data_IF_762638643404
#
_entry.id   IF_762638643404
#
_cell.length_a   1.000
_cell.length_b   1.000
_cell.length_c   1.000
_cell.angle_alpha   90.00
_cell.angle_beta   90.00
_cell.angle_gamma   90.00
#
_symmetry.space_group_name_H-M   'P 1'
#
loop_
_entity.id
_entity.type
_entity.pdbx_description
1 polymer ?
#
# COMPACT_ATOMS: atom_id res chain seq x y z
N UNK A 1 -15.40 5.63 0.63
CA UNK A 1 -15.13 4.54 0.91
C UNK A 1 -14.62 3.73 1.74
N UNK A 2 -14.80 2.67 2.25
CA UNK A 2 -15.00 1.83 3.29
C UNK A 2 -13.51 0.36 3.36
N UNK A 3 -13.19 0.71 4.84
CA UNK A 3 -11.73 0.27 5.13
C UNK A 3 -11.81 -0.85 6.06
N UNK A 4 -11.86 -2.02 6.50
CA UNK A 4 -11.78 -2.80 7.52
C UNK A 4 -10.40 -3.48 7.43
N UNK A 5 -10.04 -3.55 9.15
CA UNK A 5 -9.02 -3.97 9.50
C UNK A 5 -9.36 -5.10 10.29
N UNK A 6 -8.40 -6.06 10.52
CA UNK A 6 -8.67 -7.64 11.09
C UNK A 6 -7.43 -8.25 11.02
N UNK A 7 -7.17 -8.96 12.41
CA UNK A 7 -6.22 -9.91 12.44
C UNK A 7 -5.93 -11.56 12.14
N UNK A 8 -5.35 -11.89 11.70
CA UNK A 8 -4.57 -13.37 10.92
C UNK A 8 -3.70 -13.85 11.68
N UNK A 9 -3.62 -15.29 11.65
CA UNK A 9 -2.59 -16.00 11.83
C UNK A 9 -1.19 -16.32 10.68
N UNK A 10 -2.03 -16.14 9.47
CA UNK A 10 -1.32 -16.41 8.70
C UNK A 10 -0.51 -15.51 7.92
N UNK A 11 0.70 -15.48 7.65
CA UNK A 11 2.14 -14.74 7.18
C UNK A 11 2.44 -14.97 5.97
N UNK A 12 2.17 -15.41 4.97
CA UNK A 12 2.54 -15.46 3.90
C UNK A 12 2.06 -15.09 2.87
N UNK A 13 2.32 -14.07 2.31
CA UNK A 13 1.85 -12.94 1.49
C UNK A 13 1.07 -13.72 0.23
N UNK A 14 1.68 -14.98 -0.33
CA UNK A 14 1.02 -15.31 -1.44
C UNK A 14 -0.58 -16.24 -1.01
N UNK A 15 0.07 -16.76 0.28
CA UNK A 15 -1.25 -17.39 0.52
C UNK A 15 -2.56 -16.09 1.06
N UNK A 16 -2.25 -15.36 1.74
CA UNK A 16 -3.22 -14.07 1.76
C UNK A 16 -3.23 -13.51 0.71
N UNK A 17 -2.96 -13.26 -0.77
CA UNK A 17 -3.23 -12.85 -1.54
C UNK A 17 -4.57 -13.64 -2.23
N UNK A 18 -3.74 -15.03 -2.40
CA UNK A 18 -5.45 -15.39 -2.42
C UNK A 18 -6.59 -16.10 -1.69
N UNK A 19 -6.16 -15.66 -0.36
CA UNK A 19 -7.30 -15.35 0.28
C UNK A 19 -8.04 -14.05 0.77
N UNK A 20 -7.51 -13.19 0.54
CA UNK A 20 -7.99 -12.00 0.07
C UNK A 20 -8.84 -11.53 -1.59
N UNK A 21 -8.18 -12.28 -2.48
CA UNK A 21 -8.78 -12.52 -3.44
C UNK A 21 -10.41 -13.24 -3.57
N UNK A 22 -10.31 -14.33 -2.88
CA UNK A 22 -11.56 -15.28 -3.21
C UNK A 22 -12.45 -14.40 -1.78
N UNK A 23 -11.93 -13.65 -0.94
CA UNK A 23 -13.29 -13.21 -0.03
C UNK A 23 -13.37 -11.90 -0.45
N UNK A 24 -12.88 -11.02 -1.49
CA UNK A 24 -13.00 -9.89 -2.24
C UNK A 24 -14.28 -10.16 -3.53
N UNK A 25 -14.82 -11.75 -3.46
CA UNK A 25 -15.54 -12.14 -4.66
C UNK A 25 -14.93 -12.44 -5.77
N UNK A 26 -13.09 -12.53 -6.28
CA UNK A 26 -12.42 -13.30 -7.04
C UNK A 26 -12.03 -12.21 -7.76
N UNK A 27 -11.07 -12.76 -9.07
CA UNK A 27 -10.47 -11.58 -9.86
C UNK A 27 -11.48 -11.10 -10.47
N UNK A 28 -11.52 -9.69 -10.49
CA UNK A 28 -12.06 -8.73 -11.38
C UNK A 28 -13.64 -8.47 -10.42
N UNK A 29 -14.01 -9.12 -9.38
CA UNK A 29 -14.94 -8.98 -9.16
C UNK A 29 -15.44 -7.48 -7.85
N UNK A 30 -13.91 -6.85 -7.97
CA UNK A 30 -14.28 -5.76 -7.14
C UNK A 30 -12.77 -4.81 -7.26
N UNK A 31 -12.38 -3.55 -7.37
CA UNK A 31 -11.59 -3.08 -6.81
C UNK A 31 -11.15 -3.13 -5.44
N UNK A 32 -10.15 -3.19 -5.18
CA UNK A 32 -9.48 -3.36 -3.65
C UNK A 32 -8.28 -3.15 -3.65
N UNK A 33 -7.58 -1.95 -2.53
CA UNK A 33 -6.14 -2.67 -2.06
C UNK A 33 -6.00 -3.12 -0.55
N UNK A 34 -5.25 -3.35 -0.29
CA UNK A 34 -4.57 -4.34 1.18
C UNK A 34 -3.48 -3.94 1.48
N UNK A 35 -3.05 -4.32 2.52
CA UNK A 35 -1.79 -4.19 3.57
C UNK A 35 -1.71 -5.23 4.28
N UNK A 36 -0.75 -5.91 4.65
CA UNK A 36 -0.16 -6.70 5.95
C UNK A 36 0.81 -6.39 6.71
N UNK A 37 0.29 -5.87 8.23
CA UNK A 37 1.93 -5.61 8.92
C UNK A 37 1.85 -6.44 10.26
N UNK A 38 2.94 -6.73 10.75
CA UNK A 38 2.68 -7.86 11.74
C UNK A 38 1.91 -7.01 13.48
N UNK A 39 1.44 -8.20 13.95
CA UNK A 39 1.36 -7.59 14.94
C UNK A 39 1.58 -8.73 16.57
N UNK A 40 2.79 -7.94 16.98
CA UNK A 40 3.75 -8.33 17.52
C UNK A 40 4.50 -9.75 16.37
N UNK A 41 4.71 -10.97 17.43
CA UNK A 41 5.24 -12.30 16.76
C UNK A 41 4.77 -13.49 15.93
N UNK A 42 3.06 -13.16 16.15
CA UNK A 42 2.43 -14.14 15.85
C UNK A 42 0.98 -13.97 15.42
N UNK A 43 0.85 -12.80 14.91
CA UNK A 43 -0.56 -12.20 13.83
C UNK A 43 0.21 -11.15 12.78
N UNK A 44 -0.60 -10.86 11.98
CA UNK A 44 -0.83 -10.14 10.74
C UNK A 44 -2.53 -8.97 11.22
N UNK A 45 -2.26 -8.30 10.85
CA UNK A 45 -3.25 -6.83 10.85
C UNK A 45 -3.28 -6.80 9.04
N UNK A 46 -4.40 -7.72 8.47
CA UNK A 46 -4.83 -7.30 7.53
C UNK A 46 -5.74 -6.29 7.46
N UNK A 47 -5.49 -4.99 6.36
CA UNK A 47 -6.33 -3.85 6.11
C UNK A 47 -6.73 -3.83 4.73
N UNK A 48 -7.82 -4.28 4.28
CA UNK A 48 -8.28 -4.20 3.00
C UNK A 48 -9.61 -2.59 2.95
N UNK A 49 -9.36 -1.95 1.83
CA UNK A 49 -9.66 -0.85 1.16
C UNK A 49 -10.43 -0.95 -0.24
N UNK A 50 -12.01 -0.79 0.20
CA UNK A 50 -12.90 -0.86 -1.52
C UNK A 50 -13.63 -0.07 -0.84
N UNK A 51 -15.11 0.15 -2.45
CA UNK A 51 -15.89 0.81 -2.67
C UNK A 51 -16.73 0.32 -1.52
N UNK A 52 -16.74 -0.93 -1.60
CA UNK A 52 -17.64 -1.79 -1.04
C UNK A 52 -17.27 -2.94 -0.05
N UNK A 53 -17.39 -3.03 1.03
CA UNK A 53 -17.39 -4.23 2.30
C UNK A 53 -17.98 -5.38 1.61
N UNK A 54 -17.31 -6.73 1.16
CA UNK A 54 -18.03 -8.02 1.76
C UNK A 54 -18.85 -8.09 2.73
N UNK A 55 -19.85 -8.98 3.22
CA UNK A 55 -20.50 -8.63 4.49
C UNK A 55 -20.29 -9.11 5.83
N UNK A 56 -19.03 -10.19 5.35
CA UNK A 56 -18.01 -10.89 6.30
C UNK A 56 -17.23 -9.83 7.04
N UNK A 57 -16.89 -8.22 6.01
CA UNK A 57 -15.84 -7.59 6.71
C UNK A 57 -17.02 -6.59 7.51
N UNK A 58 -18.22 -6.24 7.03
CA UNK A 58 -19.06 -5.35 7.55
C UNK A 58 -18.24 -4.45 9.02
N UNK A 59 -18.20 -5.60 9.71
CA UNK A 59 -18.05 -5.48 10.87
C UNK A 59 -16.81 -4.84 11.87
N UNK A 60 -16.07 -5.34 10.70
CA UNK A 60 -14.66 -4.57 10.99
C UNK A 60 -14.68 -3.23 10.04
N UNK A 61 -15.88 -2.35 9.29
CA UNK A 61 -15.56 -1.70 8.57
C UNK A 61 -15.66 -0.36 8.84
N UNK A 62 -14.79 0.67 8.58
CA UNK A 62 -14.83 2.04 8.75
C UNK A 62 -15.29 2.70 7.79
N UNK A 63 -15.99 4.11 7.70
CA UNK A 63 -16.13 4.38 6.29
C UNK A 63 -14.90 5.94 6.85
N UNK A 64 -14.37 6.02 5.46
CA UNK A 64 -13.18 6.84 5.63
C UNK A 64 -13.54 7.95 5.08
N UNK A 65 -12.93 9.21 5.02
CA UNK A 65 -13.18 10.27 4.68
C UNK A 65 -13.09 11.17 3.03
N UNK A 66 -13.97 11.09 2.51
CA UNK A 66 -14.56 11.34 0.71
C UNK A 66 -14.19 12.95 0.64
N UNK A 67 -13.88 13.76 1.31
CA UNK A 67 -13.99 14.95 0.54
C UNK A 67 -12.52 15.46 1.49
N UNK A 68 -11.66 15.69 0.47
CA UNK A 68 -9.92 16.66 0.82
C UNK A 68 -10.24 17.94 0.15
N UNK A 69 -9.33 18.55 0.67
CA UNK A 69 -9.52 20.79 0.65
C UNK A 69 -7.59 20.03 0.10
N UNK A 70 -7.44 21.10 -0.97
CA UNK A 70 -6.16 21.42 -1.40
C UNK A 70 -5.29 22.50 -0.19
N UNK A 71 -4.29 22.34 0.49
CA UNK A 71 -3.86 22.55 1.58
C UNK A 71 -3.69 21.96 2.75
N UNK A 72 -4.83 20.98 2.72
CA UNK A 72 -5.08 19.87 4.35
C UNK A 72 -3.63 19.11 4.05
N UNK A 73 -3.58 19.21 5.38
CA UNK A 73 -2.26 18.37 6.34
C UNK A 73 -2.55 17.03 7.11
N UNK A 74 -2.41 16.01 6.60
CA UNK A 74 -2.67 14.91 7.64
C UNK A 74 -1.05 13.65 7.62
N UNK A 75 -1.71 13.04 8.52
CA UNK A 75 -0.30 12.19 8.84
C UNK A 75 -0.55 11.07 7.74
N UNK A 76 0.38 10.13 7.28
CA UNK A 76 0.31 9.16 6.32
C UNK A 76 1.38 8.40 6.99
N UNK A 77 0.69 7.06 6.15
CA UNK A 77 1.58 5.41 6.14
C UNK A 77 1.44 5.49 4.51
N UNK A 78 2.49 4.26 4.53
CA UNK A 78 2.65 4.08 2.80
C UNK A 78 3.52 2.80 2.94
N UNK A 79 3.07 1.69 2.95
CA UNK A 79 4.07 0.45 2.12
C UNK A 79 4.03 -0.05 0.84
N UNK A 80 5.16 0.77 0.01
CA UNK A 80 5.37 0.23 -0.89
C UNK A 80 6.27 -0.35 -1.76
N UNK A 81 6.70 -0.78 -2.53
CA UNK A 81 7.39 -1.17 -3.67
C UNK A 81 8.33 0.32 -4.44
N UNK A 82 9.72 0.36 -3.63
CA UNK A 82 10.13 1.34 -4.10
C UNK A 82 10.95 0.52 -5.74
N UNK A 83 10.87 0.99 -6.45
CA UNK A 83 11.47 0.25 -7.51
C UNK A 83 11.13 1.67 -8.97
N UNK A 84 12.49 1.76 -9.41
CA UNK A 84 13.26 2.69 -11.27
C UNK A 84 13.14 1.76 -12.01
N UNK A 85 12.88 2.48 -13.22
CA UNK A 85 12.78 1.57 -14.78
C UNK A 85 14.53 1.94 -14.83
N UNK A 86 15.31 0.59 -15.48
CA UNK A 86 15.94 1.04 -15.76
C UNK A 86 16.25 0.27 -17.25
N UNK A 87 17.25 0.89 -18.04
CA UNK A 87 17.27 0.81 -19.50
C UNK A 87 15.98 1.22 -20.54
N UNK A 88 15.54 0.35 -21.65
CA UNK A 88 14.88 0.91 -22.68
C UNK A 88 13.92 0.29 -22.49
N UNK A 89 13.90 -1.26 -22.01
CA UNK A 89 13.02 -2.43 -22.20
C UNK A 89 12.02 -1.62 -20.46
N UNK A 90 10.84 -2.29 -20.57
CA UNK A 90 9.79 -2.06 -19.02
C UNK A 90 10.56 -2.61 -18.08
N UNK A 91 11.73 -2.99 -17.70
CA UNK A 91 12.38 -3.40 -16.73
C UNK A 91 12.31 -2.72 -15.61
N UNK A 92 12.35 -3.05 -14.09
CA UNK A 92 12.27 -2.51 -12.86
C UNK A 92 12.85 -2.82 -12.14
N UNK A 93 13.41 -2.28 -11.73
CA UNK A 93 14.54 -2.97 -10.46
C UNK A 93 14.93 -2.12 -9.46
N UNK A 94 14.54 -2.78 -8.10
CA UNK A 94 13.87 -2.39 -6.89
C UNK A 94 15.02 -1.15 -6.43
N UNK A 95 14.98 -0.45 -5.95
CA UNK A 95 16.26 0.63 -5.11
C UNK A 95 16.93 0.05 -4.27
N UNK A 96 18.19 0.09 -3.56
CA UNK A 96 18.62 -0.77 -2.57
C UNK A 96 18.54 -0.14 -1.60
N UNK A 97 18.59 -1.76 -0.56
CA UNK A 97 17.98 -1.51 0.61
C UNK A 97 18.66 -0.11 1.51
N UNK A 98 19.69 0.44 1.87
CA UNK A 98 20.82 1.34 1.71
C UNK A 98 20.50 2.83 1.19
N UNK A 99 19.41 2.43 -0.07
CA UNK A 99 19.72 4.13 -0.49
C UNK A 99 18.33 4.84 0.12
N UNK A 100 18.61 5.48 1.02
CA UNK A 100 17.52 6.23 1.37
C UNK A 100 17.00 7.27 0.87
N UNK A 101 17.65 7.80 0.52
CA UNK A 101 18.06 9.27 -0.55
C UNK A 101 16.93 9.16 -2.00
N UNK A 102 17.54 8.37 -2.45
CA UNK A 102 16.81 7.77 -3.67
C UNK A 102 14.65 7.20 -3.32
N UNK A 103 15.00 6.27 -2.02
CA UNK A 103 13.76 6.44 -1.76
C UNK A 103 12.91 7.19 -1.62
N UNK A 104 13.38 8.22 -0.93
CA UNK A 104 12.28 9.39 -0.13
C UNK A 104 12.18 10.17 -2.18
N UNK A 105 13.51 10.55 -2.76
CA UNK A 105 13.12 10.83 -3.91
C UNK A 105 11.63 10.00 -5.03
N UNK A 106 11.50 8.71 -5.05
CA UNK A 106 10.88 8.11 -5.12
C UNK A 106 9.02 8.28 -4.44
N UNK A 107 9.02 8.50 -3.58
CA UNK A 107 7.82 8.51 -2.14
C UNK A 107 7.78 10.51 -2.93
N UNK A 108 8.41 11.31 -3.21
CA UNK A 108 7.99 12.42 -3.71
C UNK A 108 7.45 12.69 -4.97
N UNK A 109 8.32 11.74 -6.07
CA UNK A 109 7.71 11.78 -7.31
C UNK A 109 6.43 10.86 -7.33
N UNK A 110 5.97 10.19 -6.60
CA UNK A 110 4.86 9.42 -6.41
C UNK A 110 3.59 10.62 -6.00
N UNK A 111 4.49 11.19 -4.99
CA UNK A 111 3.44 11.99 -4.60
C UNK A 111 2.76 13.41 -5.41
N UNK A 112 3.79 13.42 -5.56
CA UNK A 112 3.39 14.57 -6.84
C UNK A 112 2.27 14.26 -7.62
N UNK A 113 2.44 13.23 -8.35
CA UNK A 113 1.75 12.49 -9.75
C UNK A 113 -0.07 11.64 -8.90
N UNK A 114 0.18 11.91 -7.26
CA UNK A 114 -1.32 11.05 -6.85
C UNK A 114 -1.68 12.22 -5.74
N UNK A 115 -1.39 13.92 -6.26
CA UNK A 115 -2.00 14.80 -5.65
C UNK A 115 -1.64 15.51 -4.09
N UNK A 116 -0.84 14.81 -4.28
CA UNK A 116 0.11 15.44 -2.21
C UNK A 116 1.59 15.53 -2.39
N UNK A 117 2.02 16.33 -1.82
CA UNK A 117 3.51 16.62 -1.44
C UNK A 117 3.83 16.17 -0.08
N UNK A 118 5.30 15.78 -0.31
CA UNK A 118 5.50 15.10 1.49
C UNK A 118 6.31 16.20 2.01
N UNK A 119 5.22 16.52 3.49
CA UNK A 119 6.00 17.27 4.71
C UNK A 119 7.15 16.96 4.77
N UNK A 120 7.03 16.05 5.69
CA UNK A 120 8.14 14.95 6.42
C UNK A 120 7.63 13.62 5.99
N UNK A 121 9.06 12.87 6.27
CA UNK A 121 8.63 11.27 5.87
C UNK A 121 10.01 11.02 6.10
N UNK A 122 9.71 9.62 7.00
CA UNK A 122 10.64 8.89 7.34
C UNK A 122 10.88 7.38 7.02
N UNK A 123 11.47 6.67 6.78
CA UNK A 123 11.50 5.38 6.18
C UNK A 123 11.65 4.42 7.65
N UNK A 124 10.48 3.84 7.87
CA UNK A 124 10.13 3.30 8.77
C UNK A 124 10.90 1.73 8.67
N UNK A 125 10.90 1.12 7.79
CA UNK A 125 11.27 -0.07 7.29
C UNK A 125 11.99 -0.54 6.13
N UNK A 126 12.36 -1.06 5.31
CA UNK A 126 12.91 -1.79 4.38
C UNK A 126 12.88 -2.98 4.27
N UNK A 127 12.14 -3.92 4.00
CA UNK A 127 12.49 -5.21 3.48
C UNK A 127 12.40 -5.85 2.28
N UNK A 128 13.29 -7.32 2.15
CA UNK A 128 13.04 -7.93 1.17
C UNK A 128 11.79 -9.34 1.21
N UNK A 129 10.72 -9.10 0.63
CA UNK A 129 9.81 -9.94 0.86
C UNK A 129 9.86 -11.02 -0.11
N UNK A 130 9.53 -12.28 -0.12
CA UNK A 130 9.84 -13.20 -0.63
C UNK A 130 8.23 -13.25 -1.24
N UNK A 131 8.05 -13.47 -2.54
CA UNK A 131 6.47 -13.43 -3.42
C UNK A 131 6.18 -14.89 -4.10
N UNK A 132 5.33 -15.24 -3.61
CA UNK A 132 5.05 -16.54 -4.66
C UNK A 132 5.14 -17.77 -4.07
N UNK A 133 4.71 -19.20 -4.87
CA UNK A 133 4.71 -20.73 -3.97
C UNK A 133 5.92 -20.64 -3.47
N UNK A 134 6.32 -21.32 -2.41
CA UNK A 134 7.35 -21.92 -2.14
C UNK A 134 8.06 -22.42 -2.54
N UNK A 135 9.14 -21.74 -2.74
CA UNK A 135 10.78 -22.00 -4.16
C UNK A 135 10.52 -21.18 -4.75
N UNK A 136 9.47 -20.11 -4.76
CA UNK A 136 9.73 -19.14 -5.89
C UNK A 136 11.00 -17.88 -5.93
N UNK A 137 11.45 -17.49 -6.30
CA UNK A 137 12.94 -16.63 -6.33
C UNK A 137 12.43 -15.33 -6.64
N UNK A 138 11.41 -15.01 -6.79
CA UNK A 138 10.52 -13.72 -6.98
C UNK A 138 10.51 -12.75 -5.33
N UNK A 139 11.72 -11.65 -5.50
CA UNK A 139 11.80 -10.85 -4.20
C UNK A 139 11.14 -9.42 -4.51
N UNK A 140 10.35 -8.97 -3.99
CA UNK A 140 9.78 -7.90 -3.76
C UNK A 140 10.39 -6.82 -3.13
N UNK A 141 10.79 -5.07 -3.04
CA UNK A 141 10.87 -4.43 -1.84
C UNK A 141 9.75 -4.31 -1.63
N UNK A 142 9.11 -3.96 0.32
CA UNK A 142 8.92 -3.24 0.82
C UNK A 142 9.15 -2.20 1.55
N UNK A 143 9.13 -1.49 1.52
CA UNK A 143 9.18 -0.22 2.51
C UNK A 143 8.54 0.36 2.91
N UNK A 144 8.05 0.81 3.81
CA UNK A 144 7.26 1.62 4.97
C UNK A 144 7.62 3.08 5.33
N UNK A 145 7.06 3.72 4.36
CA UNK A 145 7.23 5.56 4.70
C UNK A 145 6.20 5.69 5.76
N UNK A 146 6.48 6.73 6.94
CA UNK A 146 5.41 7.10 7.80
C UNK A 146 5.91 9.34 7.57
N UNK A 147 4.75 9.48 8.15
CA UNK A 147 5.05 10.86 7.97
C UNK A 147 3.99 11.76 7.73
N UNK A 148 4.18 12.97 7.06
CA UNK A 148 3.33 14.38 7.21
C UNK A 148 3.02 14.64 5.36
N UNK A 149 1.93 14.67 4.95
CA UNK A 149 1.46 15.32 3.07
C UNK A 149 0.36 16.46 3.55
N UNK A 150 0.80 17.16 2.29
CA UNK A 150 0.12 18.11 2.33
C UNK A 150 -0.72 17.83 0.76
N UNK A 151 -2.04 17.96 1.07
CA UNK A 151 -2.89 17.83 -0.36
C UNK A 151 -2.90 18.88 -1.44
N UNK A 152 -2.63 18.49 -2.59
CA UNK A 152 -2.42 19.72 -3.89
C UNK A 152 -3.27 19.16 -4.66
N UNK A 153 -4.11 17.97 -4.96
CA UNK A 153 -5.08 17.96 -5.76
C UNK A 153 -6.34 16.93 -4.86
N UNK A 154 -7.09 17.16 -4.68
CA UNK A 154 -7.94 16.48 -3.55
C UNK A 154 -8.58 15.23 -4.36
N UNK A 155 -8.77 15.42 -5.60
CA UNK A 155 -9.16 14.16 -6.94
C UNK A 155 -8.31 13.20 -7.23
N UNK A 156 -7.60 13.74 -7.41
CA UNK A 156 -5.97 12.99 -7.75
C UNK A 156 -5.47 12.01 -6.41
N UNK A 157 -6.03 12.47 -5.24
CA UNK A 157 -5.75 12.09 -3.74
C UNK A 157 -6.57 11.28 -3.25
N UNK A 158 -8.18 11.51 -3.79
CA UNK A 158 -8.86 10.37 -3.54
C UNK A 158 -8.84 9.27 -4.29
N UNK A 159 -8.19 9.56 -5.74
CA UNK A 159 -7.69 8.74 -6.96
C UNK A 159 -6.99 7.55 -6.08
N UNK A 160 -5.71 7.80 -5.29
CA UNK A 160 -4.89 7.24 -4.60
C UNK A 160 -4.87 6.80 -3.80
N UNK A 161 -6.02 6.52 -3.00
CA UNK A 161 -6.23 6.47 -2.06
C UNK A 161 -7.05 5.27 -2.78
N UNK A 162 -8.09 5.59 -3.33
CA UNK A 162 -8.71 4.20 -4.20
C UNK A 162 -7.96 3.25 -5.03
N UNK A 163 -7.19 3.41 -5.45
CA UNK A 163 -6.04 2.87 -6.51
C UNK A 163 -5.08 2.32 -6.10
N UNK A 164 -4.47 2.48 -4.70
CA UNK A 164 -3.18 2.34 -4.00
C UNK A 164 -1.69 2.85 -4.88
N UNK A 165 -1.09 3.50 -4.60
CA UNK A 165 0.06 4.03 -5.32
C UNK A 165 1.10 2.94 -5.06
N UNK A 166 1.99 2.94 -6.62
CA UNK A 166 3.40 2.14 -6.95
C UNK A 166 2.57 0.88 -7.78
N UNK A 167 3.95 -0.38 -7.36
CA UNK A 167 3.40 -1.40 -7.98
C UNK A 167 3.43 -2.86 -6.70
N UNK A 168 2.99 -3.97 -6.86
CA UNK A 168 2.47 -4.55 -5.91
C UNK A 168 1.40 -4.65 -5.36
N UNK A 169 0.42 -4.36 -5.64
CA UNK A 169 -0.80 -4.10 -4.98
C UNK A 169 -1.22 -5.32 -5.21
N UNK A 170 -0.91 -6.43 -6.07
CA UNK A 170 -1.71 -7.92 -5.39
C UNK A 170 -0.62 -8.42 -4.13
N UNK A 171 0.45 -8.22 -3.88
CA UNK A 171 0.91 -8.28 -2.27
C UNK A 171 0.91 -7.33 -1.71
N UNK A 172 -0.02 -6.58 -1.47
CA UNK A 172 -0.19 -6.03 0.11
C UNK A 172 0.66 -4.26 0.15
N UNK A 173 0.94 -4.31 -1.14
CA UNK A 173 1.69 -3.13 -1.27
C UNK A 173 0.16 -1.76 -1.96
N UNK A 174 1.04 -0.72 -1.89
CA UNK A 174 0.37 0.64 -2.25
C UNK A 174 -0.68 0.94 -1.74
N UNK A 175 -1.40 0.57 -0.24
CA UNK A 175 -2.09 0.99 0.25
C UNK A 175 -1.51 2.04 1.30
N UNK A 176 -2.03 3.70 0.75
CA UNK A 176 -1.78 4.84 1.66
C UNK A 176 -2.85 4.91 2.83
N UNK A 177 -2.45 4.77 3.88
CA UNK A 177 -3.55 5.48 4.95
C UNK A 177 -3.56 6.56 5.65
N UNK A 178 -4.27 7.48 6.04
CA UNK A 178 -4.74 8.70 6.53
C UNK A 178 -5.43 8.80 7.60
N UNK A 179 -4.71 9.55 8.48
CA UNK A 179 -5.54 10.11 9.62
C UNK A 179 -6.48 10.81 9.82
#
# INVERSE_FOLDING_TARGET
MRQATFPTLETNTYVLHQQIEKLMGGRGANHYVWSAEPIGNRMTAITIRSAALPPVLEKYGVTLPSTFHVGEVRRFSLVAQCAIRRGEKNNRVAIDVDDDERRHEWLRRRAALNGFEVVSAEIATVERIRIGKTGARHVADRTRFEGTLKITDPEKFANAMRMGIGHGKAFGLGLIDVG
#
